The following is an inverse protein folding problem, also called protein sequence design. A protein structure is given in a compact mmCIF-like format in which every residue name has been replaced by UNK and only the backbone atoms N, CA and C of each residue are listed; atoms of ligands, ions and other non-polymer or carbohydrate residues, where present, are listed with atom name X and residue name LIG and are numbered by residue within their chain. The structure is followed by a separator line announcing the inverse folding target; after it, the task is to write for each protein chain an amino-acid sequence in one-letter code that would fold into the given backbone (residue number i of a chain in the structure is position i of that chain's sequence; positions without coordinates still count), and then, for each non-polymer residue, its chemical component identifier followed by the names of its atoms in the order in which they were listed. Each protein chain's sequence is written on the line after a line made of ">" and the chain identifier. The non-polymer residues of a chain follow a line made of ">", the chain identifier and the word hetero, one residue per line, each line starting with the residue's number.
data_IF_721642547754
#
_entry.id   IF_721642547754
#
_cell.length_a   1.000
_cell.length_b   1.000
_cell.length_c   1.000
_cell.angle_alpha   90.00
_cell.angle_beta   90.00
_cell.angle_gamma   90.00
#
_symmetry.space_group_name_H-M   'P 1'
#
loop_
_entity.id
_entity.type
_entity.pdbx_description
1 polymer ?
#
# COMPACT_ATOMS: atom_id res chain seq x y z
N UNK A 1 4.13 -1.55 15.03
CA UNK A 1 4.68 -2.56 16.12
C UNK A 1 4.38 -3.68 15.88
N UNK A 2 2.91 -4.28 15.06
CA UNK A 2 2.77 -6.13 14.40
C UNK A 2 3.55 -6.89 15.36
N UNK A 3 2.87 -7.13 16.48
CA UNK A 3 3.60 -7.90 17.26
C UNK A 3 2.91 -9.11 17.42
N UNK A 4 3.49 -10.38 17.13
CA UNK A 4 3.36 -11.44 16.62
C UNK A 4 2.04 -12.06 17.94
N UNK A 5 2.87 -12.87 19.04
CA UNK A 5 2.21 -12.87 20.42
C UNK A 5 2.33 -12.04 21.78
N UNK A 6 1.56 -12.00 22.07
CA UNK A 6 1.14 -11.23 24.08
C UNK A 6 1.22 -12.17 24.78
N UNK A 7 1.71 -12.05 25.72
CA UNK A 7 2.13 -13.26 27.07
C UNK A 7 1.65 -12.39 28.10
N UNK A 8 0.85 -12.80 29.26
CA UNK A 8 0.69 -12.09 30.53
C UNK A 8 0.18 -13.49 31.36
N UNK A 9 0.39 -13.40 32.33
CA UNK A 9 0.05 -13.74 33.85
C UNK A 9 -0.62 -12.86 34.70
N UNK A 10 -1.36 -13.41 35.47
CA UNK A 10 -2.13 -12.94 36.52
C UNK A 10 -3.17 -13.84 36.80
N UNK A 11 -4.33 -14.34 35.88
CA UNK A 11 -4.81 -15.28 36.01
C UNK A 11 -4.75 -16.13 35.95
N UNK A 12 -4.80 -17.42 37.38
CA UNK A 12 -4.03 -18.58 37.51
C UNK A 12 -4.89 -19.53 36.44
N UNK A 13 -4.99 -19.47 35.69
CA UNK A 13 -5.48 -20.52 34.10
C UNK A 13 -4.88 -20.18 33.13
N UNK A 14 -5.24 -20.58 31.72
CA UNK A 14 -4.76 -20.84 30.66
C UNK A 14 -5.79 -20.59 29.69
N UNK A 15 -5.14 -19.64 29.25
CA UNK A 15 -6.04 -19.11 27.96
C UNK A 15 -5.46 -18.45 26.22
N UNK A 16 -5.64 -18.89 25.30
CA UNK A 16 -5.49 -18.54 24.21
C UNK A 16 -6.62 -18.01 23.32
N UNK A 17 -6.48 -16.72 23.04
CA UNK A 17 -7.00 -15.91 22.08
C UNK A 17 -6.75 -15.93 20.57
N UNK A 18 -7.77 -15.41 19.64
CA UNK A 18 -7.49 -15.75 18.49
C UNK A 18 -7.41 -14.48 17.92
N UNK A 19 -6.41 -14.10 17.12
CA UNK A 19 -5.84 -12.49 16.78
C UNK A 19 -6.87 -11.88 16.43
N UNK A 20 -6.97 -10.51 17.72
CA UNK A 20 -7.95 -9.70 17.62
C UNK A 20 -7.47 -8.47 17.24
N UNK A 21 -8.06 -7.26 16.87
CA UNK A 21 -7.93 -5.90 16.84
C UNK A 21 -9.45 -5.53 17.06
N UNK A 22 -9.02 -4.39 17.89
CA UNK A 22 -10.13 -3.56 18.85
C UNK A 22 -11.41 -4.35 19.25
N UNK A 23 -11.18 -5.57 19.80
CA UNK A 23 -11.99 -6.28 20.49
C UNK A 23 -12.79 -7.12 19.25
N UNK A 24 -12.42 -7.56 18.20
CA UNK A 24 -12.86 -8.19 16.86
C UNK A 24 -11.97 -9.07 16.55
N UNK A 25 -12.09 -10.39 15.83
CA UNK A 25 -11.63 -11.55 15.66
C UNK A 25 -11.38 -11.09 13.83
N UNK A 26 -10.12 -10.81 13.66
CA UNK A 26 -9.97 -10.60 12.30
C UNK A 26 -9.95 -11.72 11.22
N UNK A 27 -9.55 -13.41 11.62
CA UNK A 27 -9.80 -14.48 11.33
C UNK A 27 -10.26 -15.67 12.39
N UNK A 28 -10.97 -16.46 11.95
CA UNK A 28 -11.33 -17.59 13.01
C UNK A 28 -10.19 -18.61 12.51
N UNK A 29 -9.47 -18.61 12.06
CA UNK A 29 -8.52 -19.47 11.46
C UNK A 29 -7.17 -19.12 12.39
N UNK A 30 -6.72 -20.48 12.75
CA UNK A 30 -5.19 -20.30 13.64
C UNK A 30 -4.09 -20.52 12.61
N UNK A 31 -4.10 -20.42 11.15
CA UNK A 31 -2.89 -20.38 10.38
C UNK A 31 -2.73 -19.48 9.73
N UNK A 32 -3.62 -18.37 9.93
CA UNK A 32 -3.60 -17.17 9.11
C UNK A 32 -3.17 -15.86 9.50
N UNK A 33 -1.94 -15.68 9.05
CA UNK A 33 -1.12 -13.89 8.52
C UNK A 33 -1.07 -13.15 9.42
N UNK A 34 0.37 -12.64 9.70
CA UNK A 34 0.56 -11.76 10.29
C UNK A 34 0.32 -10.05 10.56
N UNK A 35 -0.61 -10.30 9.55
CA UNK A 35 -1.43 -8.96 9.57
C UNK A 35 -2.61 -8.33 10.55
N UNK A 36 -2.89 -9.41 11.15
CA UNK A 36 -3.85 -9.42 12.39
C UNK A 36 -3.15 -9.44 13.67
N UNK A 37 -3.57 -8.26 14.05
CA UNK A 37 -2.91 -8.42 15.71
C UNK A 37 -2.48 -9.57 16.29
N UNK A 38 -1.89 -9.39 17.39
CA UNK A 38 -1.48 -10.28 18.41
C UNK A 38 -2.40 -11.30 19.16
N UNK A 39 -2.05 -13.14 19.07
CA UNK A 39 -2.48 -13.84 19.75
C UNK A 39 -1.97 -13.05 21.14
N UNK A 40 -3.54 -13.37 22.03
CA UNK A 40 -3.03 -12.83 23.42
C UNK A 40 -3.00 -14.43 23.95
N UNK A 41 -1.72 -14.39 24.61
CA UNK A 41 -1.72 -15.99 25.77
C UNK A 41 -1.77 -15.38 27.14
N UNK A 42 -2.80 -16.10 28.12
CA UNK A 42 -2.60 -15.67 29.47
C UNK A 42 -2.46 -17.12 30.07
N UNK A 43 -1.21 -17.03 30.42
CA UNK A 43 -0.46 -18.46 30.84
C UNK A 43 -0.16 -17.93 32.38
N UNK A 44 -0.78 -18.18 33.45
CA UNK A 44 -0.51 -18.21 34.96
C UNK A 44 -0.81 -19.22 35.83
N UNK A 45 -0.99 -20.47 35.07
CA UNK A 45 -1.44 -21.60 35.43
C UNK A 45 -0.21 -22.54 35.76
N UNK A 46 1.24 -21.96 36.59
CA UNK A 46 2.00 -22.28 36.95
C UNK A 46 2.16 -23.14 37.88
N UNK A 47 1.33 -22.37 38.52
CA UNK A 47 0.78 -23.33 40.30
C UNK A 47 -0.51 -23.05 40.92
N UNK A 48 -1.06 -23.45 42.56
CA UNK A 48 -2.03 -23.07 43.14
C UNK A 48 -1.90 -21.62 43.80
N UNK A 49 -3.38 -21.39 44.05
CA UNK A 49 -4.75 -22.06 43.86
C UNK A 49 -5.60 -21.54 42.49
N UNK A 50 -5.43 -22.95 41.74
CA UNK A 50 -6.40 -22.97 40.60
C UNK A 50 -7.46 -22.01 40.67
N UNK A 51 -7.16 -20.92 39.23
CA UNK A 51 -8.72 -20.02 39.15
C UNK A 51 -9.82 -20.69 38.02
N UNK A 52 -10.83 -20.95 38.85
CA UNK A 52 -11.84 -21.46 37.89
C UNK A 52 -12.45 -20.36 37.29
N UNK A 53 -12.58 -20.60 35.80
CA UNK A 53 -13.72 -19.71 35.32
C UNK A 53 -14.65 -19.73 34.85
N UNK A 54 -15.96 -18.75 35.14
CA UNK A 54 -16.92 -18.69 35.46
C UNK A 54 -17.82 -18.20 34.78
N UNK A 55 -17.55 -17.88 33.89
CA UNK A 55 -18.10 -16.98 32.43
C UNK A 55 -18.10 -17.94 31.07
N UNK A 56 -19.13 -18.13 30.64
CA UNK A 56 -18.56 -18.65 29.15
C UNK A 56 -17.45 -18.42 28.76
N UNK A 57 -16.76 -18.88 27.82
CA UNK A 57 -15.85 -18.13 26.93
C UNK A 57 -15.97 -17.13 26.19
N UNK A 58 -15.67 -16.17 26.05
CA UNK A 58 -15.99 -15.07 25.04
C UNK A 58 -15.63 -15.53 23.58
N UNK A 59 -16.26 -15.09 22.12
CA UNK A 59 -16.21 -15.27 21.32
C UNK A 59 -14.59 -15.28 20.42
N UNK A 60 -13.64 -14.71 21.17
CA UNK A 60 -12.49 -14.37 20.59
C UNK A 60 -11.37 -15.95 21.09
N UNK A 61 -12.23 -16.43 22.53
CA UNK A 61 -11.34 -17.56 23.02
C UNK A 61 -11.01 -18.63 21.94
N UNK A 62 -10.47 -18.86 21.73
CA UNK A 62 -9.65 -20.41 20.93
C UNK A 62 -9.76 -21.40 21.91
N UNK A 63 -8.89 -20.98 22.96
CA UNK A 63 -8.39 -22.29 23.63
C UNK A 63 -8.29 -22.08 25.23
N UNK A 64 -9.28 -22.53 26.29
CA UNK A 64 -9.31 -22.14 27.39
C UNK A 64 -9.07 -23.43 28.58
N UNK A 65 -8.65 -23.30 29.53
CA UNK A 65 -8.16 -24.37 30.71
C UNK A 65 -8.38 -23.72 31.83
N UNK A 66 -9.38 -24.07 33.27
CA UNK A 66 -8.95 -23.87 34.50
C UNK A 66 -8.27 -24.69 35.10
N UNK A 67 -7.30 -23.83 35.92
CA UNK A 67 -6.63 -24.21 37.10
C UNK A 67 -6.08 -26.07 37.07
N UNK A 68 -5.24 -26.22 36.21
CA UNK A 68 -4.54 -27.33 35.96
C UNK A 68 -3.33 -26.64 35.99
N UNK A 69 -1.71 -27.01 36.75
CA UNK A 69 -0.73 -26.55 36.52
C UNK A 69 0.16 -27.17 35.22
N UNK A 70 0.64 -25.83 34.92
CA UNK A 70 0.66 -25.91 33.17
C UNK A 70 2.00 -25.33 33.25
N UNK A 71 3.28 -25.23 32.40
CA UNK A 71 3.79 -24.25 31.68
C UNK A 71 4.01 -24.45 30.16
N UNK A 72 3.77 -22.87 29.36
CA UNK A 72 4.37 -23.13 27.97
C UNK A 72 5.81 -23.20 27.28
N UNK A 73 5.95 -23.27 26.19
CA UNK A 73 6.78 -23.68 25.64
C UNK A 73 6.90 -22.78 24.26
N UNK A 74 8.20 -22.45 24.12
CA UNK A 74 8.09 -20.94 22.73
C UNK A 74 9.27 -22.17 21.60
N UNK A 75 9.15 -22.66 21.32
CA UNK A 75 9.78 -23.22 20.37
C UNK A 75 9.93 -22.40 18.61
N UNK A 76 11.38 -21.71 18.62
CA UNK A 76 11.68 -21.26 17.42
C UNK A 76 12.19 -22.07 16.05
N UNK A 77 11.47 -22.42 15.25
CA UNK A 77 11.56 -23.59 14.08
C UNK A 77 12.15 -23.26 13.11
N UNK A 78 11.81 -21.89 12.60
CA UNK A 78 12.95 -20.97 11.83
C UNK A 78 12.66 -19.79 11.63
N UNK A 79 13.27 -19.08 10.61
CA UNK A 79 12.54 -17.66 10.41
C UNK A 79 11.11 -16.99 10.25
N UNK A 80 10.61 -17.88 10.03
CA UNK A 80 9.05 -17.78 9.61
C UNK A 80 8.22 -18.52 10.31
N UNK A 81 8.63 -19.83 11.52
CA UNK A 81 7.82 -20.30 12.17
C UNK A 81 8.22 -20.13 13.73
N UNK A 82 7.13 -19.94 14.15
CA UNK A 82 7.51 -20.17 15.79
C UNK A 82 6.45 -21.36 16.08
N UNK A 83 6.29 -21.65 17.06
CA UNK A 83 5.68 -23.32 17.71
C UNK A 83 5.42 -22.96 19.00
N UNK A 84 4.06 -22.76 19.44
CA UNK A 84 3.88 -22.50 20.96
C UNK A 84 3.24 -23.72 21.56
N UNK A 85 3.22 -24.27 22.19
CA UNK A 85 2.99 -25.32 23.20
C UNK A 85 2.79 -25.10 24.58
N UNK A 86 1.31 -25.43 25.25
CA UNK A 86 0.94 -25.46 26.59
C UNK A 86 1.09 -27.27 27.08
N UNK A 87 2.02 -27.10 28.22
CA UNK A 87 2.43 -28.51 28.57
C UNK A 87 2.02 -28.66 30.29
N UNK A 88 1.16 -29.55 30.54
CA UNK A 88 0.32 -30.23 31.74
C UNK A 88 1.76 -30.32 32.80
N UNK A 89 2.11 -30.02 34.14
CA UNK A 89 3.14 -29.87 34.51
C UNK A 89 3.13 -31.18 35.17
N UNK A 90 2.24 -32.15 35.79
CA UNK A 90 2.30 -32.60 36.20
C UNK A 90 2.43 -34.11 35.60
N UNK A 91 1.97 -34.20 33.48
CA UNK A 91 2.20 -35.46 32.93
C UNK A 91 2.88 -35.20 32.07
N UNK A 92 3.40 -33.79 31.80
CA UNK A 92 4.34 -33.30 30.54
C UNK A 92 3.65 -33.61 29.32
N UNK A 93 2.02 -33.49 29.68
CA UNK A 93 1.26 -33.62 28.17
C UNK A 93 0.70 -32.48 27.70
N UNK A 94 1.08 -32.28 26.21
CA UNK A 94 0.49 -31.18 25.52
C UNK A 94 -1.00 -30.86 25.15
N UNK A 95 -1.19 -29.92 26.57
CA UNK A 95 -2.71 -29.40 26.42
C UNK A 95 -2.99 -28.44 25.08
N UNK A 96 -2.43 -27.70 24.74
CA UNK A 96 -2.42 -26.84 23.48
C UNK A 96 -1.54 -26.69 22.47
N UNK A 97 -1.41 -26.09 21.21
CA UNK A 97 -0.52 -26.83 20.18
C UNK A 97 -0.59 -25.55 19.36
N UNK A 98 -0.09 -25.00 19.14
CA UNK A 98 -0.09 -24.34 17.45
C UNK A 98 1.14 -23.36 16.89
N UNK A 99 0.83 -23.42 15.82
CA UNK A 99 2.06 -22.67 14.76
C UNK A 99 1.75 -21.16 14.79
N UNK A 100 2.54 -20.29 14.45
CA UNK A 100 1.97 -18.95 13.63
C UNK A 100 3.35 -18.63 12.46
N UNK A 101 3.32 -18.50 11.92
CA UNK A 101 3.12 -17.96 10.35
C UNK A 101 3.92 -16.50 10.34
N UNK A 102 5.41 -16.28 10.26
CA UNK A 102 5.32 -14.94 9.69
C UNK A 102 5.59 -15.10 8.01
N UNK A 103 5.21 -14.39 7.11
CA UNK A 103 5.79 -13.82 6.04
C UNK A 103 7.14 -13.82 6.04
N UNK A 104 7.90 -14.48 4.67
CA UNK A 104 9.04 -14.27 4.84
C UNK A 104 9.67 -13.04 4.85
N UNK A 105 10.89 -12.07 5.23
CA UNK A 105 10.88 -10.87 5.19
C UNK A 105 10.77 -10.44 3.99
N UNK A 106 11.69 -11.07 2.76
CA UNK A 106 11.66 -11.28 1.44
C UNK A 106 10.30 -11.31 0.70
N UNK A 107 9.51 -11.43 1.22
CA UNK A 107 7.88 -10.75 0.46
C UNK A 107 7.12 -9.76 0.96
N UNK A 108 7.84 -9.11 2.24
CA UNK A 108 7.13 -7.62 2.96
C UNK A 108 8.25 -6.66 2.25
N UNK A 109 9.37 -6.86 2.25
CA UNK A 109 10.71 -6.14 1.82
C UNK A 109 10.26 -6.04 0.29
N UNK A 110 10.41 -7.08 -0.80
CA UNK A 110 9.86 -6.45 -1.90
C UNK A 110 8.55 -6.30 -2.61
N UNK A 111 7.77 -6.16 -1.52
CA UNK A 111 6.44 -5.37 -1.57
C UNK A 111 6.75 -3.69 -1.78
N UNK A 112 7.28 -3.21 -0.45
CA UNK A 112 7.82 -2.10 -0.01
C UNK A 112 8.85 -1.59 -1.35
N UNK A 113 9.74 -2.22 -1.63
CA UNK A 113 10.49 -1.95 -2.95
C UNK A 113 10.08 -1.68 -4.32
N UNK A 114 8.83 -2.89 -4.52
CA UNK A 114 8.43 -2.15 -5.53
C UNK A 114 7.25 -1.21 -5.61
N UNK A 115 6.44 -0.68 -4.56
CA UNK A 115 5.88 0.74 -4.56
C UNK A 115 7.02 1.91 -4.82
N UNK A 116 8.12 1.78 -3.98
CA UNK A 116 8.90 2.64 -4.21
C UNK A 116 9.94 3.31 -5.58
N UNK A 117 10.20 1.69 -6.42
CA UNK A 117 10.66 2.20 -7.42
C UNK A 117 9.18 2.34 -8.44
N UNK A 118 7.56 1.90 -8.23
CA UNK A 118 6.89 2.75 -8.89
C UNK A 118 6.60 4.27 -8.74
N UNK A 119 6.72 4.67 -7.88
CA UNK A 119 6.74 5.84 -6.67
C UNK A 119 7.74 6.70 -7.68
N UNK A 120 9.30 6.48 -7.92
CA UNK A 120 10.16 6.93 -8.70
C UNK A 120 9.86 6.94 -10.05
N UNK A 121 9.57 6.07 -10.52
CA UNK A 121 8.97 5.96 -12.15
C UNK A 121 8.00 7.13 -12.51
N UNK A 122 7.22 7.19 -11.59
CA UNK A 122 6.44 8.13 -11.65
C UNK A 122 6.81 9.46 -11.51
N UNK A 123 7.54 9.59 -10.68
CA UNK A 123 8.63 11.07 -10.89
C UNK A 123 9.00 11.43 -11.62
N UNK A 124 9.79 10.54 -12.16
CA UNK A 124 11.00 10.43 -13.27
C UNK A 124 9.97 11.23 -14.82
N UNK A 125 9.25 9.90 -14.91
CA UNK A 125 7.95 10.26 -16.04
C UNK A 125 7.19 12.06 -15.59
N UNK A 126 6.70 12.47 -14.94
CA UNK A 126 5.99 13.59 -14.31
C UNK A 126 7.56 14.56 -14.66
N UNK A 127 8.30 14.52 -14.64
CA UNK A 127 9.43 15.63 -14.37
C UNK A 127 10.16 15.55 -16.02
N UNK A 128 10.15 14.51 -16.53
CA UNK A 128 10.62 14.34 -18.55
C UNK A 128 9.38 15.00 -18.86
N UNK A 129 8.12 14.80 -18.80
CA UNK A 129 6.94 15.55 -19.03
C UNK A 129 6.89 16.75 -18.94
N UNK A 130 6.62 17.39 -17.81
CA UNK A 130 6.84 19.14 -17.63
C UNK A 130 7.94 19.56 -18.05
N UNK A 131 9.09 19.44 -18.43
CA UNK A 131 10.56 19.73 -18.96
C UNK A 131 10.17 19.83 -20.37
N UNK A 132 9.58 18.43 -21.05
CA UNK A 132 9.46 18.89 -22.24
C UNK A 132 8.27 19.83 -23.15
N UNK A 133 7.30 19.61 -21.64
CA UNK A 133 5.85 20.18 -22.17
C UNK A 133 6.38 21.99 -22.05
N UNK A 134 6.98 22.36 -20.93
CA UNK A 134 8.01 23.48 -20.95
C UNK A 134 8.74 24.23 -21.92
N UNK A 135 9.75 23.40 -22.60
CA UNK A 135 10.51 23.50 -23.99
C UNK A 135 9.14 23.80 -24.81
N UNK A 136 8.84 23.00 -25.05
CA UNK A 136 7.33 22.93 -26.23
C UNK A 136 6.85 24.70 -26.22
N UNK A 137 6.44 24.67 -24.72
CA UNK A 137 5.98 26.14 -24.76
C UNK A 137 6.37 27.16 -24.70
N UNK A 138 7.64 27.23 -24.30
CA UNK A 138 9.01 28.60 -24.22
C UNK A 138 9.05 28.35 -26.16
N UNK A 139 9.15 27.42 -26.89
CA UNK A 139 9.45 27.79 -27.82
C UNK A 139 8.09 28.14 -28.68
N UNK A 140 6.84 27.72 -28.72
CA UNK A 140 5.90 28.25 -29.09
C UNK A 140 5.85 29.74 -28.72
N UNK A 141 5.89 29.92 -27.58
CA UNK A 141 6.03 31.06 -26.87
C UNK A 141 6.79 32.51 -27.73
N UNK A 142 8.16 31.81 -28.75
CA UNK A 142 9.11 32.66 -29.14
C UNK A 142 8.42 32.90 -30.80
N UNK A 143 8.00 31.72 -31.40
CA UNK A 143 7.48 31.80 -32.37
C UNK A 143 6.57 32.62 -32.36
N UNK A 144 5.31 32.64 -31.58
CA UNK A 144 4.35 33.78 -31.98
C UNK A 144 4.68 35.44 -31.37
N UNK A 145 5.79 35.76 -30.52
CA UNK A 145 6.50 36.84 -30.44
C UNK A 145 6.97 37.67 -31.91
N UNK A 146 7.48 36.55 -32.20
CA UNK A 146 8.73 36.90 -33.85
C UNK A 146 7.32 37.25 -34.96
N UNK A 147 6.25 36.57 -34.92
CA UNK A 147 5.56 36.42 -36.31
C UNK A 147 4.45 37.75 -35.65
N UNK A 148 3.70 38.18 -34.38
CA UNK A 148 3.71 39.72 -34.18
C UNK A 148 4.57 40.49 -34.28
N UNK A 149 6.03 40.62 -34.11
CA UNK A 149 7.27 41.35 -34.39
C UNK A 149 7.08 41.79 -35.90
N UNK A 150 6.98 40.67 -36.57
CA UNK A 150 6.99 40.91 -38.20
C UNK A 150 6.02 41.23 -39.07
N UNK A 151 4.40 41.10 -38.33
CA UNK A 151 3.53 41.64 -38.63
C UNK A 151 3.37 43.58 -38.03
N UNK A 152 3.83 43.96 -36.88
CA UNK A 152 4.45 45.61 -36.57
C UNK A 152 5.55 45.93 -37.79
N UNK A 153 6.23 45.13 -37.92
CA UNK A 153 7.07 45.73 -39.06
C UNK A 153 7.01 45.71 -40.22
N UNK A 154 5.95 44.71 -40.98
CA UNK A 154 4.98 44.92 -42.47
C UNK A 154 4.14 45.78 -42.14
N UNK A 155 3.68 46.42 -41.21
CA UNK A 155 2.23 47.42 -41.24
C UNK A 155 3.25 48.81 -40.83
N UNK A 156 4.30 48.87 -40.58
CA UNK A 156 5.10 50.02 -40.41
C UNK A 156 5.58 50.19 -41.88
N UNK A 157 6.08 49.69 -42.42
CA UNK A 157 6.83 49.31 -43.60
C UNK A 157 5.51 50.10 -45.07
N UNK A 158 4.36 49.03 -45.03
CA UNK A 158 3.48 49.84 -45.45
C UNK A 158 2.30 50.91 -44.99
N UNK A 159 3.01 51.34 -44.18
CA UNK A 159 2.09 53.18 -43.85
C UNK A 159 3.52 53.94 -44.33
N UNK A 160 4.91 53.59 -43.95
CA UNK A 160 5.89 54.58 -44.77
C UNK A 160 6.04 54.60 -46.31
N UNK A 161 5.89 53.63 -46.98
CA UNK A 161 5.67 53.53 -47.98
C UNK A 161 4.50 53.73 -49.29
N UNK A 162 3.27 53.91 -48.03
CA UNK A 162 2.20 54.70 -48.85
C UNK A 162 1.18 53.24 -49.90
N UNK A 163 1.72 52.19 -49.44
CA UNK A 163 0.56 50.55 -50.42
C UNK A 163 -0.25 50.53 -49.20
N UNK A 164 -1.03 50.39 -50.17
CA UNK A 164 -2.61 49.80 -49.05
C UNK A 164 -2.09 48.62 -48.24
N UNK A 165 -2.60 48.87 -47.13
CA UNK A 165 -2.20 47.70 -46.25
C UNK A 165 -3.35 46.13 -46.50
N UNK A 166 -2.43 44.92 -47.08
CA UNK A 166 -3.09 43.33 -47.27
C UNK A 166 -2.95 43.12 -45.84
N UNK A 167 -3.73 42.78 -45.49
CA UNK A 167 -4.17 42.04 -44.47
C UNK A 167 -4.16 40.38 -44.17
N UNK A 168 -3.24 40.19 -44.44
CA UNK A 168 -3.33 38.24 -44.60
C UNK A 168 -3.22 38.30 -43.01
N UNK A 169 -4.84 37.63 -42.55
CA UNK A 169 -4.91 37.44 -41.23
C UNK A 169 -5.05 35.89 -41.73
N UNK A 170 -4.27 35.11 -40.84
CA UNK A 170 -4.71 33.62 -40.89
C UNK A 170 -5.82 32.64 -40.96
N UNK A 171 -7.18 32.89 -41.65
CA UNK A 171 -8.51 32.26 -41.88
C UNK A 171 -8.05 32.05 -43.34
N UNK A 172 -7.35 32.90 -44.06
CA UNK A 172 -7.49 32.79 -45.54
C UNK A 172 -6.21 31.38 -45.36
N UNK A 173 -5.82 31.35 -44.88
CA UNK A 173 -4.45 30.07 -45.15
C UNK A 173 -5.11 28.72 -45.10
N UNK A 174 -6.15 28.53 -43.94
CA UNK A 174 -6.47 27.42 -43.99
C UNK A 174 -7.75 27.07 -45.01
N UNK A 175 -8.39 28.28 -45.75
CA UNK A 175 -8.84 27.58 -47.16
C UNK A 175 -8.61 26.79 -48.04
N UNK A 176 -7.06 27.00 -48.26
CA UNK A 176 -6.79 26.35 -49.72
C UNK A 176 -6.03 25.08 -48.76
N UNK A 177 -5.99 24.31 -48.10
CA UNK A 177 -5.70 22.93 -46.91
C UNK A 177 -6.80 21.97 -47.53
N UNK A 178 -8.45 22.38 -47.81
CA UNK A 178 -9.55 21.71 -47.43
C UNK A 178 -10.06 21.18 -48.69
N UNK A 179 -9.40 21.59 -50.07
CA UNK A 179 -10.19 21.74 -51.58
C UNK A 179 -9.33 20.78 -52.41
N UNK A 180 -9.12 19.44 -52.55
CA UNK A 180 -9.03 18.66 -53.14
C UNK A 180 -9.18 17.43 -53.23
N UNK A 181 -10.69 16.73 -52.80
CA UNK A 181 -10.43 15.70 -52.73
C UNK A 181 -12.30 15.68 -52.94
N UNK A 182 -12.68 15.81 -54.28
CA UNK A 182 -13.68 14.97 -54.61
C UNK A 182 -14.15 15.86 -56.37
N UNK A 183 -13.61 14.72 -56.96
CA UNK A 183 -14.48 14.84 -58.28
C UNK A 183 -14.13 14.32 -59.73
N UNK A 184 -13.58 12.87 -59.83
CA UNK A 184 -13.06 12.21 -61.08
C UNK A 184 -14.14 10.95 -60.73
N UNK A 185 -15.32 11.41 -61.51
CA UNK A 185 -16.50 10.27 -62.01
C UNK A 185 -17.45 11.01 -62.34
N UNK A 186 -17.27 10.90 -63.70
CA UNK A 186 -18.24 10.83 -64.90
C UNK A 186 -17.71 11.31 -66.23
#
# INVERSE_FOLDING_TARGET
>A
YRVDLYLASHVHAYERTFRTVNGSVCKADETADSSCGPVNIVNGDSGEPSLQYEDMPARFTVKRHPGQPGYGELIVLNATAIEYRQLDATTGAVNDQFIMLKASSDDAELQENFLEAVGWLAFATALVTFTCGFVKWVHADGLKRRDEALRHLRTEIAVLSGMPLKVTGSPVEAQHLVGDASSGLH
#
